data_IF_570509961877
#
_entry.id   IF_570509961877
#
_cell.length_a   1.000
_cell.length_b   1.000
_cell.length_c   1.000
_cell.angle_alpha   90.00
_cell.angle_beta   90.00
_cell.angle_gamma   90.00
#
_symmetry.space_group_name_H-M   'P 1'
#
loop_
_entity.id
_entity.type
_entity.pdbx_description
1 polymer ?
#
# COMPACT_ATOMS: atom_id res chain seq x y z
N UNK A 1 -5.81 16.41 -8.59
CA UNK A 1 -5.94 14.75 -8.52
C UNK A 1 -6.21 14.60 -6.96
N UNK A 2 -7.77 14.31 -6.38
CA UNK A 2 -7.57 14.10 -5.03
C UNK A 2 -7.36 12.36 -5.15
N UNK A 3 -6.69 12.37 -3.77
CA UNK A 3 -6.46 10.84 -3.61
C UNK A 3 -7.72 10.45 -2.95
N UNK A 4 -7.65 8.93 -3.57
CA UNK A 4 -8.86 8.07 -3.35
C UNK A 4 -8.58 7.25 -2.14
N UNK A 5 -7.54 7.47 -1.47
CA UNK A 5 -7.26 6.98 -0.12
C UNK A 5 -5.99 7.48 0.59
N UNK A 6 -6.19 8.26 1.78
CA UNK A 6 -4.26 8.54 2.59
C UNK A 6 -3.76 7.41 2.89
N UNK A 7 -3.25 6.79 2.12
CA UNK A 7 -1.77 5.59 2.71
C UNK A 7 -0.90 6.27 3.01
N UNK A 8 -0.78 6.31 4.49
CA UNK A 8 0.67 7.18 5.33
C UNK A 8 1.16 5.26 5.36
N UNK A 9 2.36 5.33 4.57
CA UNK A 9 3.87 4.64 5.07
C UNK A 9 3.96 4.65 6.43
N UNK A 10 3.90 3.70 7.57
CA UNK A 10 4.55 4.19 9.28
C UNK A 10 5.45 3.10 9.05
N UNK A 11 6.65 3.26 10.22
CA UNK A 11 7.80 2.23 10.45
C UNK A 11 6.94 1.57 11.76
N UNK A 12 7.08 0.69 11.81
CA UNK A 12 6.54 -0.44 12.77
C UNK A 12 8.27 -1.21 13.54
N UNK A 13 9.02 -1.25 14.50
CA UNK A 13 10.24 -2.13 14.43
C UNK A 13 11.10 -1.32 13.60
N UNK A 14 11.63 -2.87 12.90
CA UNK A 14 12.76 -2.40 11.61
C UNK A 14 11.74 -2.64 10.41
N UNK A 15 10.74 -2.78 10.53
CA UNK A 15 9.31 -2.67 9.10
C UNK A 15 9.12 -1.43 8.53
N UNK A 16 8.46 -1.12 6.93
CA UNK A 16 7.83 -0.59 6.86
C UNK A 16 6.96 -1.16 6.93
N UNK A 17 4.97 -0.62 7.26
CA UNK A 17 4.23 -1.21 6.55
C UNK A 17 3.14 0.26 6.39
N UNK A 18 2.16 -0.29 5.41
CA UNK A 18 0.92 0.44 4.58
C UNK A 18 -0.40 0.08 5.10
N UNK A 19 -1.20 0.85 4.93
CA UNK A 19 -2.73 0.68 5.13
C UNK A 19 -3.21 0.25 3.84
N UNK A 20 -3.77 -1.17 3.51
CA UNK A 20 -4.27 -1.36 2.54
C UNK A 20 -6.33 -1.34 3.26
N UNK A 21 -6.80 -0.01 2.27
CA UNK A 21 -8.11 0.20 2.23
C UNK A 21 -9.43 -1.44 2.38
N UNK A 22 -10.27 -1.28 3.00
CA UNK A 22 -10.45 -2.28 3.74
C UNK A 22 -11.61 -3.02 2.41
N UNK A 23 -12.21 -2.17 1.35
CA UNK A 23 -12.61 -2.85 0.32
C UNK A 23 -12.00 -3.67 -0.91
N UNK A 24 -10.42 -3.00 -0.87
CA UNK A 24 -9.52 -3.87 -1.88
C UNK A 24 -9.00 -5.62 -1.04
N UNK A 25 -9.54 -5.68 0.44
CA UNK A 25 -9.03 -6.85 1.01
C UNK A 25 -10.47 -7.54 0.61
N UNK A 26 -11.55 -6.52 0.61
CA UNK A 26 -12.23 -7.47 0.12
C UNK A 26 -12.77 -8.21 -1.02
N UNK A 27 -12.74 -6.89 -2.44
CA UNK A 27 -12.66 -7.03 -3.72
C UNK A 27 -11.36 -8.72 -4.23
N UNK A 28 -10.36 -8.48 -3.70
CA UNK A 28 -9.40 -9.15 -3.86
C UNK A 28 -9.29 -10.81 -2.33
N UNK A 29 -10.36 -10.90 -1.84
CA UNK A 29 -10.67 -12.50 -0.93
C UNK A 29 -9.45 -12.24 0.11
N UNK A 30 -8.61 -11.19 0.18
CA UNK A 30 -7.55 -11.60 0.52
C UNK A 30 -7.62 -11.67 2.63
N UNK A 31 -6.78 -12.25 2.54
CA UNK A 31 -6.61 -13.19 4.15
C UNK A 31 -5.41 -13.05 4.85
N UNK A 32 -5.23 -12.60 6.12
CA UNK A 32 -3.88 -12.75 7.06
C UNK A 32 -2.68 -14.04 6.60
N UNK A 33 -1.80 -13.37 6.30
CA UNK A 33 -0.25 -14.80 5.75
C UNK A 33 -0.37 -15.05 4.01
N UNK A 34 -1.11 -14.39 3.74
CA UNK A 34 -1.37 -13.92 1.97
C UNK A 34 0.12 -13.37 1.80
N UNK A 35 0.66 -14.03 0.44
CA UNK A 35 1.57 -13.32 0.02
C UNK A 35 1.01 -12.30 -1.47
N UNK A 36 1.66 -11.57 -1.47
CA UNK A 36 1.32 -9.89 -2.03
C UNK A 36 2.32 -9.83 -3.00
N UNK A 37 2.17 -9.72 -4.73
CA UNK A 37 3.36 -9.04 -5.49
C UNK A 37 3.24 -7.61 -5.42
N UNK A 38 4.28 -7.03 -5.05
CA UNK A 38 4.08 -5.35 -5.06
C UNK A 38 5.28 -5.11 -6.74
N UNK A 39 4.46 -4.54 -7.37
CA UNK A 39 5.14 -3.95 -8.35
C UNK A 39 5.40 -2.63 -8.51
N UNK A 40 6.52 -1.85 -8.50
CA UNK A 40 7.26 -0.72 -8.39
C UNK A 40 7.77 0.28 -10.00
N UNK A 41 7.25 1.03 -9.88
CA UNK A 41 7.84 1.84 -11.12
C UNK A 41 7.68 3.07 -10.83
N UNK A 42 9.57 2.92 -10.73
CA UNK A 42 10.32 4.09 -10.57
C UNK A 42 9.73 5.79 -11.41
N UNK A 43 9.40 5.51 -12.29
CA UNK A 43 8.71 6.76 -13.06
C UNK A 43 7.47 7.22 -12.46
N UNK A 44 6.40 5.92 -11.67
CA UNK A 44 5.22 6.55 -10.94
C UNK A 44 5.56 7.38 -9.60
N UNK A 45 6.68 7.15 -8.97
CA UNK A 45 7.64 7.82 -7.60
C UNK A 45 8.00 8.87 -8.00
N UNK A 46 6.83 9.89 -8.05
CA UNK A 46 7.09 11.26 -7.90
C UNK A 46 7.65 11.33 -6.69
N UNK A 47 8.98 12.00 -6.81
CA UNK A 47 9.79 13.06 -5.63
C UNK A 47 8.74 13.90 -5.95
N UNK A 48 8.00 13.84 -4.40
CA UNK A 48 7.78 15.29 -4.02
C UNK A 48 9.03 16.10 -3.63
N UNK A 49 9.12 17.41 -4.46
CA UNK A 49 10.35 18.59 -4.11
C UNK A 49 9.94 19.43 -3.04
#
# INVERSE_FOLDING_TARGET
>A
MKRKFDAKIRKVGNSFVVTIPKDTIDRFELQEGDFIAVDLDPEDVKKEK
#
